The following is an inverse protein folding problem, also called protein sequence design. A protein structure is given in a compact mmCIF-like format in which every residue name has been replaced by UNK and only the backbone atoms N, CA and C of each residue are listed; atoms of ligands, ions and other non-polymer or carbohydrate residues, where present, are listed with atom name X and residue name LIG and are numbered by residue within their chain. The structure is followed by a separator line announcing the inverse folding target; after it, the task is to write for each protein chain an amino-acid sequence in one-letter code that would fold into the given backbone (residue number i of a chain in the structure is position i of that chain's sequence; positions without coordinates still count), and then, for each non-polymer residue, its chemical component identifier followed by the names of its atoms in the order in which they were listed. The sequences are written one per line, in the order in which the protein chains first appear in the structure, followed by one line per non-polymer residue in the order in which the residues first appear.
data_IF_870526137965
#
_entry.id   IF_870526137965
#
_cell.length_a   1.000
_cell.length_b   1.000
_cell.length_c   1.000
_cell.angle_alpha   90.00
_cell.angle_beta   90.00
_cell.angle_gamma   90.00
#
_symmetry.space_group_name_H-M   'P 1'
#
loop_
_entity.id
_entity.type
_entity.pdbx_description
1 polymer ?
#
# COMPACT_ATOMS: atom_id res chain seq x y z
N UNK A 1 -20.96 8.87 -8.11
CA UNK A 1 -21.40 9.97 -6.87
C UNK A 1 -21.41 9.48 -5.55
N UNK A 2 -22.25 8.49 -5.12
CA UNK A 2 -22.43 7.89 -3.87
C UNK A 2 -20.72 7.39 -3.18
N UNK A 3 -19.99 6.59 -3.87
CA UNK A 3 -18.68 6.21 -3.45
C UNK A 3 -17.50 7.29 -3.43
N UNK A 4 -17.78 8.16 -4.19
CA UNK A 4 -17.14 9.17 -4.13
C UNK A 4 -17.01 10.13 -2.80
N UNK A 5 -17.96 10.36 -2.20
CA UNK A 5 -18.68 11.16 -0.68
C UNK A 5 -18.43 10.00 -0.16
N UNK A 6 -18.60 9.13 0.31
CA UNK A 6 -18.15 7.85 1.19
C UNK A 6 -16.92 7.42 1.49
N UNK A 7 -15.65 7.93 0.08
CA UNK A 7 -14.66 7.80 0.07
C UNK A 7 -13.85 9.24 0.87
N UNK A 8 -14.34 10.16 0.62
CA UNK A 8 -14.19 11.33 1.63
C UNK A 8 -14.53 11.65 2.84
N UNK A 9 -15.51 10.98 3.10
CA UNK A 9 -15.73 11.07 4.53
C UNK A 9 -15.04 10.14 5.66
N UNK A 10 -14.35 8.67 4.79
CA UNK A 10 -14.06 7.41 5.56
C UNK A 10 -12.60 8.49 5.25
N UNK A 11 -11.99 9.18 4.40
CA UNK A 11 -10.35 9.92 4.60
C UNK A 11 -10.42 10.80 5.61
N UNK A 12 -11.61 11.44 5.74
CA UNK A 12 -11.69 13.07 7.12
C UNK A 12 -11.59 12.42 8.47
N UNK A 13 -12.64 10.94 8.30
CA UNK A 13 -12.33 10.18 9.45
C UNK A 13 -11.17 9.13 10.12
N UNK A 14 -10.21 8.85 9.06
CA UNK A 14 -8.68 8.43 9.03
C UNK A 14 -7.85 9.34 9.56
N UNK A 15 -8.16 11.04 8.99
CA UNK A 15 -7.06 12.05 9.08
C UNK A 15 -7.25 12.09 11.03
N UNK A 16 -8.55 12.31 11.29
CA UNK A 16 -8.92 12.79 12.79
C UNK A 16 -8.26 11.65 13.25
N UNK A 17 -8.08 10.27 13.09
CA UNK A 17 -8.16 8.85 13.90
C UNK A 17 -6.06 9.27 13.64
N UNK A 18 -5.56 10.09 13.09
CA UNK A 18 -3.95 9.91 12.55
C UNK A 18 -2.96 8.87 11.97
N UNK A 19 -3.83 8.33 10.88
CA UNK A 19 -3.35 7.18 10.11
C UNK A 19 -2.33 8.02 9.92
N UNK A 20 -1.30 6.54 9.95
CA UNK A 20 0.16 6.86 9.14
C UNK A 20 0.55 6.53 7.53
N UNK A 21 -0.09 6.02 7.25
CA UNK A 21 -0.22 5.54 6.05
C UNK A 21 -1.81 4.61 5.31
N UNK A 22 -2.16 4.65 4.29
CA UNK A 22 -3.32 4.14 3.32
C UNK A 22 -2.42 3.32 2.29
N UNK A 23 -2.93 1.81 2.27
CA UNK A 23 -2.43 1.03 1.22
C UNK A 23 -3.19 1.13 0.07
N UNK A 24 -2.71 1.54 -0.94
CA UNK A 24 -3.61 1.30 -2.34
C UNK A 24 -3.67 0.11 -2.86
N UNK A 25 -5.36 -0.58 -2.47
CA UNK A 25 -5.66 -1.83 -2.61
C UNK A 25 -6.71 -2.01 -4.14
N UNK A 26 -7.82 -2.70 -3.97
CA UNK A 26 -8.78 -2.83 -4.77
C UNK A 26 -9.59 -1.60 -4.75
N UNK A 27 -10.34 -1.19 -3.63
CA UNK A 27 -11.27 -0.37 -3.06
C UNK A 27 -10.82 0.97 -3.54
N UNK A 28 -9.28 1.27 -2.97
CA UNK A 28 -9.52 2.96 -3.80
C UNK A 28 -8.54 2.86 -5.00
N UNK A 29 -8.52 1.86 -6.03
CA UNK A 29 -8.61 1.88 -7.67
C UNK A 29 -9.92 2.05 -7.72
N UNK A 30 -10.87 1.67 -7.24
CA UNK A 30 -12.50 1.34 -7.62
C UNK A 30 -12.76 2.87 -8.47
N UNK A 31 -12.63 3.90 -7.96
CA UNK A 31 -12.97 5.22 -8.73
C UNK A 31 -12.52 5.50 -9.52
N UNK A 32 -10.89 4.59 -10.09
CA UNK A 32 -10.33 5.22 -11.17
C UNK A 32 -8.45 5.77 -10.76
N UNK A 33 -7.97 5.75 -11.36
CA UNK A 33 -6.24 6.72 -10.95
C UNK A 33 -6.68 7.85 -10.94
N UNK A 34 -7.07 8.97 -11.65
CA UNK A 34 -7.15 10.26 -12.01
C UNK A 34 -8.02 10.52 -9.81
N UNK A 35 -9.48 10.31 -9.87
CA UNK A 35 -9.85 10.44 -8.16
C UNK A 35 -8.75 9.70 -7.50
N UNK A 36 -8.54 8.82 -7.33
CA UNK A 36 -7.32 8.58 -6.53
C UNK A 36 -5.90 9.76 -6.19
N UNK A 37 -5.81 9.92 -7.13
CA UNK A 37 -4.45 10.92 -7.19
C UNK A 37 -4.81 12.02 -6.68
N UNK A 38 -5.89 12.58 -6.97
CA UNK A 38 -6.65 13.68 -6.64
C UNK A 38 -6.86 13.78 -4.99
N UNK A 39 -7.56 12.28 -4.59
CA UNK A 39 -7.76 12.17 -3.33
C UNK A 39 -6.56 12.02 -2.42
N UNK A 40 -5.85 11.72 -2.64
CA UNK A 40 -4.20 11.47 -2.25
C UNK A 40 -3.54 12.78 -2.00
N UNK A 41 -3.60 14.29 -2.85
CA UNK A 41 -3.17 15.16 -2.65
C UNK A 41 -4.15 16.06 -1.83
N UNK A 42 -4.85 15.45 -1.40
CA UNK A 42 -6.21 16.37 -0.78
C UNK A 42 -5.78 16.10 1.01
N UNK A 43 -5.08 14.80 1.14
CA UNK A 43 -5.06 14.56 2.94
C UNK A 43 -3.75 14.80 3.15
N UNK A 44 -3.32 14.82 4.20
CA UNK A 44 -2.29 14.70 4.91
C UNK A 44 -1.58 13.14 5.06
N UNK A 45 -2.39 11.97 4.94
CA UNK A 45 -2.32 10.91 5.26
C UNK A 45 -1.46 10.08 3.67
N UNK A 46 -0.23 9.81 3.59
CA UNK A 46 0.66 9.30 2.39
C UNK A 46 -0.17 7.74 2.34
N UNK A 47 -0.64 7.55 0.92
CA UNK A 47 -0.67 6.68 0.15
C UNK A 47 0.69 5.89 -0.56
N UNK A 48 0.38 4.46 0.24
CA UNK A 48 2.10 3.99 -0.11
C UNK A 48 1.32 2.33 -1.43
N UNK A 49 2.60 2.05 -1.79
CA UNK A 49 2.43 0.84 -2.32
C UNK A 49 3.69 0.83 -3.19
N UNK A 50 4.24 -0.64 -2.94
CA UNK A 50 5.53 -0.97 -3.34
C UNK A 50 5.41 -1.83 -4.94
N UNK A 51 4.60 -2.01 -5.04
CA UNK A 51 4.16 -2.81 -6.21
C UNK A 51 3.62 -2.42 -7.01
N UNK A 52 2.28 -1.22 -7.19
CA UNK A 52 1.63 -0.74 -8.36
C UNK A 52 2.57 0.45 -8.83
N UNK A 53 1.94 0.26 -10.47
CA UNK A 53 2.89 0.63 -11.44
C UNK A 53 2.64 1.57 -12.71
N UNK A 54 2.75 2.63 -13.03
CA UNK A 54 2.02 3.07 -14.60
C UNK A 54 2.07 1.96 -15.91
N UNK A 55 1.06 1.83 -16.27
CA UNK A 55 1.43 0.36 -17.40
C UNK A 55 2.29 1.25 -18.52
N UNK A 56 2.45 2.65 -18.27
CA UNK A 56 3.01 3.19 -19.98
C UNK A 56 4.29 3.68 -19.18
N UNK A 57 4.75 3.54 -18.20
CA UNK A 57 6.06 4.40 -17.73
C UNK A 57 6.91 3.46 -17.23
N UNK A 58 6.24 2.17 -16.45
CA UNK A 58 6.72 1.44 -15.72
C UNK A 58 7.07 1.87 -13.75
N UNK A 59 6.84 3.25 -13.61
CA UNK A 59 7.33 4.02 -12.78
C UNK A 59 6.38 3.47 -11.44
N UNK A 60 6.78 3.33 -10.00
CA UNK A 60 5.86 3.02 -9.09
C UNK A 60 4.57 4.59 -8.91
N UNK A 61 3.43 4.27 -8.99
CA UNK A 61 2.48 5.22 -8.46
C UNK A 61 2.39 5.80 -7.74
N UNK A 62 3.01 4.94 -5.68
CA UNK A 62 3.01 5.91 -4.92
C UNK A 62 4.36 5.56 -4.35
N UNK A 63 4.74 6.29 -3.24
CA UNK A 63 5.84 5.44 -2.57
C UNK A 63 5.50 4.05 -1.99
N UNK A 64 6.68 3.31 -2.25
CA UNK A 64 6.71 2.12 -1.92
C UNK A 64 6.35 1.72 -0.44
N UNK A 65 7.25 2.64 0.72
CA UNK A 65 6.91 2.55 2.05
C UNK A 65 7.05 3.85 2.86
N UNK A 66 6.36 3.98 3.85
CA UNK A 66 6.96 4.62 4.98
C UNK A 66 7.56 4.02 6.16
N UNK A 67 8.84 5.10 6.45
CA UNK A 67 9.20 4.99 7.87
C UNK A 67 8.65 5.94 8.97
N UNK A 68 7.72 5.73 10.24
CA UNK A 68 7.81 6.39 11.43
C UNK A 68 8.66 6.00 12.43
N UNK A 69 8.46 7.03 13.46
CA UNK A 69 9.66 7.21 14.76
C UNK A 69 7.96 7.11 15.81
N UNK A 70 8.78 6.19 16.74
CA UNK A 70 7.25 6.14 18.03
C UNK A 70 8.65 5.98 19.04
N UNK A 71 8.72 7.02 19.76
CA UNK A 71 9.73 6.96 20.78
C UNK A 71 11.35 6.79 20.10
N UNK A 72 11.87 5.61 20.61
CA UNK A 72 13.41 4.99 20.53
C UNK A 72 12.79 4.45 19.05
N UNK A 73 11.71 3.47 18.89
CA UNK A 73 11.67 2.75 17.45
C UNK A 73 11.44 3.52 16.34
N UNK A 74 12.50 2.69 15.44
CA UNK A 74 11.90 3.27 14.03
C UNK A 74 10.64 1.46 13.60
N UNK A 75 9.36 2.12 12.81
CA UNK A 75 8.85 1.55 12.32
C UNK A 75 8.49 1.67 10.43
N UNK A 76 8.58 0.82 9.83
CA UNK A 76 8.46 0.95 8.60
C UNK A 76 7.47 -0.07 8.40
N UNK A 77 6.80 0.93 7.37
CA UNK A 77 5.50 0.45 6.93
C UNK A 77 5.63 0.41 5.23
N UNK A 78 5.13 -0.90 4.79
CA UNK A 78 5.30 -0.89 3.35
C UNK A 78 3.51 -1.53 3.00
N UNK A 79 3.36 -1.11 1.94
CA UNK A 79 2.22 -1.41 1.17
C UNK A 79 2.12 -2.57 0.04
N UNK A 80 1.40 -2.82 0.32
CA UNK A 80 1.33 -4.54 -1.45
C UNK A 80 0.07 -4.72 -1.94
N UNK A 81 -0.34 -4.66 -2.96
CA UNK A 81 -1.97 -5.42 -3.13
C UNK A 81 -1.37 -6.66 -4.20
N UNK A 82 -2.37 -7.32 -4.40
CA UNK A 82 -2.36 -8.51 -5.25
C UNK A 82 -3.76 -8.83 -6.21
N UNK A 83 -4.38 -7.77 -5.96
CA UNK A 83 -6.10 -7.20 -5.99
C UNK A 83 -6.19 -6.27 -6.67
N UNK A 84 -6.29 -6.02 -7.93
CA UNK A 84 -6.42 -4.89 -9.09
C UNK A 84 -7.73 -5.16 -9.23
N UNK A 85 -8.61 -4.06 -9.40
CA UNK A 85 -9.73 -4.31 -9.96
C UNK A 85 -9.92 -4.54 -11.58
N UNK A 86 -10.63 -5.30 -11.70
CA UNK A 86 -10.43 -5.95 -13.64
C UNK A 86 -11.14 -4.67 -14.72
N UNK A 87 -11.14 -3.67 -14.06
CA UNK A 87 -12.13 -2.72 -14.99
C UNK A 87 -10.36 -1.53 -15.12
N UNK A 88 -9.74 -1.90 -14.38
CA UNK A 88 -8.00 -1.17 -14.59
C UNK A 88 -7.11 -1.45 -15.46
N UNK A 89 -6.99 -0.76 -16.43
CA UNK A 89 -6.49 -0.90 -17.54
C UNK A 89 -5.17 0.06 -17.91
N UNK A 90 -4.98 1.03 -16.98
CA UNK A 90 -3.63 2.17 -16.69
C UNK A 90 -2.81 1.76 -15.35
N UNK A 91 -3.15 0.54 -14.96
CA UNK A 91 -2.45 0.17 -13.91
C UNK A 91 -2.03 -1.03 -13.84
N UNK A 92 -0.45 -1.81 -13.32
CA UNK A 92 -0.12 -2.51 -13.40
C UNK A 92 0.75 -3.15 -11.82
N UNK A 93 0.48 -4.06 -11.57
CA UNK A 93 1.24 -4.90 -10.23
C UNK A 93 2.29 -5.87 -10.54
N UNK A 94 3.51 -5.61 -9.83
CA UNK A 94 4.24 -6.68 -9.85
C UNK A 94 3.57 -7.69 -8.48
N UNK A 95 4.51 -8.78 -8.71
CA UNK A 95 4.69 -9.71 -7.54
C UNK A 95 4.63 -9.62 -6.42
N UNK A 96 3.40 -8.94 -5.65
CA UNK A 96 3.60 -8.65 -4.14
C UNK A 96 4.22 -9.65 -3.11
N UNK A 97 4.54 -10.59 -3.50
CA UNK A 97 5.87 -11.38 -2.67
C UNK A 97 6.85 -11.36 -3.11
N UNK A 98 7.13 -11.35 -4.04
CA UNK A 98 8.61 -11.52 -4.28
C UNK A 98 9.20 -9.44 -4.30
N UNK A 99 8.07 -8.34 -4.33
CA UNK A 99 7.95 -7.12 -4.31
C UNK A 99 8.53 -7.37 -2.63
N UNK A 100 7.49 -7.81 -1.93
CA UNK A 100 7.12 -7.35 -0.60
C UNK A 100 8.74 -8.23 0.19
N UNK A 101 9.59 -9.62 -0.33
CA UNK A 101 10.68 -9.89 0.19
C UNK A 101 11.68 -9.17 -0.16
N UNK A 102 12.03 -8.22 -1.07
CA UNK A 102 12.75 -7.21 -1.84
C UNK A 102 13.12 -6.27 -0.63
N UNK A 103 11.47 -5.84 -0.11
CA UNK A 103 11.91 -4.35 0.83
C UNK A 103 11.92 -5.07 2.03
N UNK A 104 11.38 -6.13 2.38
CA UNK A 104 11.85 -6.55 3.90
C UNK A 104 13.38 -6.64 3.83
N UNK A 105 14.35 -7.55 2.65
CA UNK A 105 15.60 -7.17 2.65
C UNK A 105 16.27 -5.68 2.85
N UNK A 106 15.77 -4.91 2.20
CA UNK A 106 16.18 -3.86 2.25
C UNK A 106 15.95 -3.02 3.66
N UNK A 107 14.97 -3.12 4.13
CA UNK A 107 14.52 -2.27 5.12
C UNK A 107 14.48 -2.88 6.48
N UNK A 108 14.98 -4.22 6.61
CA UNK A 108 15.58 -4.98 7.66
C UNK A 108 16.12 -4.48 8.64
N UNK A 109 17.27 -3.70 7.77
CA UNK A 109 18.34 -3.08 8.84
C UNK A 109 18.33 -1.63 9.41
N UNK A 110 17.48 -1.21 8.72
CA UNK A 110 17.02 0.31 9.31
C UNK A 110 15.82 0.85 9.92
N UNK A 111 14.87 -0.02 10.24
CA UNK A 111 13.49 -0.39 11.23
C UNK A 111 13.84 -1.15 12.31
N UNK A 112 13.33 -1.34 13.66
CA UNK A 112 13.35 -1.70 14.33
C UNK A 112 11.87 -2.71 14.16
N UNK A 113 10.81 -2.06 14.15
CA UNK A 113 9.78 -2.66 13.92
C UNK A 113 9.37 -2.83 12.08
N UNK A 114 8.81 -3.70 11.54
CA UNK A 114 8.46 -3.62 9.82
C UNK A 114 7.00 -4.68 10.04
N UNK A 115 5.88 -3.53 9.59
CA UNK A 115 4.75 -3.73 9.25
C UNK A 115 4.23 -3.64 7.72
N UNK A 116 3.43 -5.25 7.10
CA UNK A 116 3.21 -5.13 5.73
C UNK A 116 1.77 -4.93 5.82
N UNK A 117 1.21 -3.78 4.56
CA UNK A 117 -0.08 -3.86 4.45
C UNK A 117 -0.22 -4.77 3.58
N UNK A 118 -1.07 -5.71 3.47
CA UNK A 118 -1.26 -6.28 2.38
C UNK A 118 -2.76 -6.81 2.10
N UNK A 119 -3.03 -6.36 0.73
CA UNK A 119 -4.20 -6.21 -0.06
C UNK A 119 -4.69 -7.77 -0.79
N UNK A 120 -4.65 -8.64 -0.07
CA UNK A 120 -4.91 -9.95 -1.34
C UNK A 120 -5.92 -10.83 -0.56
N UNK A 121 -6.60 -11.75 -1.34
CA UNK A 121 -7.53 -12.54 -0.94
C UNK A 121 -7.63 -13.19 0.00
N UNK A 122 -8.16 -13.56 0.99
CA UNK A 122 -7.75 -14.69 2.34
C UNK A 122 -7.12 -15.87 2.06
N UNK A 123 -7.82 -16.46 1.08
CA UNK A 123 -6.50 -17.71 0.35
C UNK A 123 -5.47 -17.72 0.39
N UNK A 124 -4.46 -16.95 0.20
CA UNK A 124 -3.17 -16.43 -0.21
C UNK A 124 -2.45 -15.95 1.41
N UNK A 125 -3.16 -15.77 2.51
CA UNK A 125 -2.66 -15.68 3.98
C UNK A 125 -1.04 -16.37 4.23
N UNK A 126 -1.19 -17.67 3.87
CA UNK A 126 -0.56 -18.91 4.35
C UNK A 126 0.00 -18.72 3.72
N UNK A 127 0.55 -18.92 2.61
CA UNK A 127 1.67 -18.39 1.58
C UNK A 127 2.36 -17.40 1.85
N UNK A 128 1.86 -15.90 2.66
CA UNK A 128 2.18 -15.04 2.92
C UNK A 128 3.00 -14.88 4.59
N UNK A 129 3.07 -16.22 5.15
CA UNK A 129 3.63 -16.76 6.42
C UNK A 129 4.72 -17.32 6.33
N UNK A 130 4.44 -18.19 5.21
CA UNK A 130 5.19 -19.52 4.55
C UNK A 130 6.69 -18.52 4.10
N UNK A 131 6.24 -17.71 3.45
CA UNK A 131 7.09 -16.56 2.44
C UNK A 131 7.55 -15.66 3.25
N UNK A 132 7.31 -15.47 4.47
CA UNK A 132 8.08 -14.39 5.60
C UNK A 132 9.14 -14.98 6.77
N UNK A 133 8.72 -16.45 7.07
CA UNK A 133 9.38 -17.46 7.99
C UNK A 133 10.28 -18.03 6.97
N UNK A 134 10.42 -18.24 5.78
CA UNK A 134 11.79 -18.69 4.96
C UNK A 134 13.18 -18.42 5.55
N UNK A 135 13.68 -18.99 6.36
CA UNK A 135 15.11 -18.54 6.84
C UNK A 135 15.99 -18.28 5.84
N UNK A 136 17.03 -16.93 6.25
CA UNK A 136 17.74 -16.56 5.03
C UNK A 136 19.36 -17.20 4.90
#
# INVERSE_FOLDING_TARGET
MSEQYRASAILEGYEKIGCEAINVGRYELLCGLSFLKERAGSTSIPFISANLRDKKGKDLLFDPYRIVQRGHFNVGIIGLTSMLPDTMTTVTADDYLETGRSFLKKLKAQVDILVMLVNTNRKNYESLFLSAAAPC
#
